data_IF_038035492296
#
_entry.id   IF_038035492296
#
_cell.length_a   1.000
_cell.length_b   1.000
_cell.length_c   1.000
_cell.angle_alpha   90.00
_cell.angle_beta   90.00
_cell.angle_gamma   90.00
#
_symmetry.space_group_name_H-M   'P 1'
#
loop_
_entity.id
_entity.type
_entity.pdbx_description
1 polymer ?
#
# COMPACT_ATOMS: atom_id res chain seq x y z
N UNK A 1 2.72 8.81 10.01
CA UNK A 1 1.51 7.76 11.00
C UNK A 1 0.82 6.62 10.55
N UNK A 2 0.53 6.65 9.40
CA UNK A 2 -0.66 5.19 8.82
C UNK A 2 -0.28 3.94 9.03
N UNK A 3 2.00 3.63 8.93
CA UNK A 3 1.82 2.69 8.87
C UNK A 3 2.21 2.09 10.43
N UNK A 4 2.06 2.39 11.52
CA UNK A 4 2.76 2.79 12.96
C UNK A 4 1.26 2.37 13.28
N UNK A 5 -0.24 3.39 13.36
CA UNK A 5 -1.49 3.04 13.22
C UNK A 5 -1.92 1.53 12.61
N UNK A 6 -1.16 0.79 11.95
CA UNK A 6 -1.53 -0.32 11.16
C UNK A 6 -1.11 -1.71 12.07
N UNK A 7 0.35 -1.00 12.51
CA UNK A 7 0.91 -2.67 13.15
C UNK A 7 0.44 -2.43 14.84
N UNK A 8 -0.33 -1.43 15.38
CA UNK A 8 -0.20 -1.55 17.03
C UNK A 8 -2.01 -1.88 17.11
N UNK A 9 -2.26 -2.17 18.15
CA UNK A 9 -3.15 -2.86 18.39
C UNK A 9 -4.09 -1.71 19.18
N UNK A 10 -3.38 -0.49 19.76
CA UNK A 10 -4.33 0.56 20.71
C UNK A 10 -3.79 1.17 19.89
N UNK A 11 -4.67 2.77 19.87
CA UNK A 11 -4.40 4.40 19.30
C UNK A 11 -3.07 4.85 20.31
N UNK A 12 -3.23 4.91 21.40
CA UNK A 12 -2.57 5.41 22.27
C UNK A 12 -0.98 4.87 22.17
N UNK A 13 -1.11 3.48 22.13
CA UNK A 13 0.39 3.22 21.85
C UNK A 13 1.06 3.47 20.39
N UNK A 14 0.19 3.25 19.50
CA UNK A 14 0.37 3.95 18.06
C UNK A 14 0.89 5.31 18.13
N UNK A 15 0.91 6.08 19.26
CA UNK A 15 0.86 7.56 19.20
C UNK A 15 2.21 7.97 19.87
N UNK A 16 2.80 6.78 21.06
CA UNK A 16 4.00 6.95 22.13
C UNK A 16 4.66 6.64 20.63
N UNK A 17 4.46 5.32 20.07
CA UNK A 17 5.68 4.93 19.40
C UNK A 17 5.99 5.53 17.63
N UNK A 18 4.54 6.30 17.42
CA UNK A 18 5.10 7.65 16.67
C UNK A 18 5.53 8.98 16.84
N UNK A 19 5.47 9.38 18.06
CA UNK A 19 6.04 10.45 18.59
C UNK A 19 7.50 9.76 18.58
N UNK A 20 7.97 8.65 19.35
CA UNK A 20 8.90 8.19 19.41
C UNK A 20 9.54 8.04 18.66
N UNK A 21 9.53 7.83 17.25
CA UNK A 21 9.44 7.56 15.80
C UNK A 21 10.12 8.55 15.31
N UNK A 22 9.12 9.96 15.54
CA UNK A 22 9.61 11.40 14.76
C UNK A 22 10.86 11.88 15.79
N UNK A 23 10.80 11.27 17.08
CA UNK A 23 11.47 12.30 18.22
C UNK A 23 13.05 11.40 17.50
N UNK A 24 13.50 10.06 17.07
CA UNK A 24 14.59 9.74 16.24
C UNK A 24 14.87 10.24 14.89
N UNK A 25 13.77 10.21 14.07
CA UNK A 25 14.27 10.81 12.90
C UNK A 25 14.52 12.35 12.96
N UNK A 26 13.93 13.25 13.84
CA UNK A 26 14.29 14.20 14.11
C UNK A 26 15.62 14.79 14.25
N UNK A 27 16.44 13.30 15.37
CA UNK A 27 17.89 13.53 15.88
C UNK A 27 18.78 13.51 14.76
N UNK A 28 18.84 11.97 13.81
CA UNK A 28 18.96 11.52 12.96
C UNK A 28 18.84 12.60 11.78
N UNK A 29 18.43 13.52 11.20
CA UNK A 29 17.98 14.58 10.37
C UNK A 29 19.21 15.63 9.95
N UNK A 30 19.74 15.81 11.64
CA UNK A 30 20.79 16.84 11.90
C UNK A 30 20.32 18.16 12.04
N UNK A 31 18.86 17.95 12.31
CA UNK A 31 18.23 19.60 13.23
C UNK A 31 18.90 19.53 14.19
N UNK A 32 19.85 19.52 15.07
CA UNK A 32 20.10 20.15 16.26
C UNK A 32 21.67 19.49 16.04
N UNK A 33 22.18 18.89 15.48
CA UNK A 33 23.75 18.62 15.17
C UNK A 33 23.96 18.55 14.00
N UNK A 34 25.14 19.17 13.50
CA UNK A 34 25.93 18.15 12.16
C UNK A 34 26.29 17.04 12.47
N UNK A 35 26.02 16.12 10.93
CA UNK A 35 26.21 14.65 11.18
C UNK A 35 27.43 14.36 11.70
N UNK A 36 28.91 15.24 11.20
CA UNK A 36 30.37 14.14 11.59
C UNK A 36 30.63 13.53 12.67
N UNK A 37 29.70 13.93 13.79
CA UNK A 37 29.78 12.86 15.33
C UNK A 37 28.93 11.76 15.53
N UNK A 38 27.97 11.13 14.59
CA UNK A 38 27.43 10.15 14.70
C UNK A 38 28.30 9.00 14.52
N UNK A 39 27.68 7.80 15.36
CA UNK A 39 28.28 6.02 15.03
C UNK A 39 28.46 5.42 13.78
N UNK A 40 29.35 5.61 12.91
CA UNK A 40 29.42 5.46 11.76
C UNK A 40 28.71 3.97 11.04
N UNK A 41 28.42 2.70 11.65
CA UNK A 41 27.81 1.69 11.39
C UNK A 41 26.36 1.90 11.70
N UNK A 42 25.62 2.01 12.33
CA UNK A 42 24.29 1.84 12.39
C UNK A 42 23.92 3.08 12.27
N UNK A 43 24.02 4.17 12.27
CA UNK A 43 23.46 5.50 12.47
C UNK A 43 23.43 6.29 11.19
N UNK A 44 24.50 6.40 10.77
CA UNK A 44 25.06 7.55 9.77
C UNK A 44 24.51 6.77 8.17
N UNK A 45 24.18 5.87 7.89
CA UNK A 45 24.61 4.94 6.42
C UNK A 45 23.05 4.22 5.93
N UNK A 46 22.34 3.76 6.89
CA UNK A 46 20.85 3.20 6.40
C UNK A 46 19.97 4.62 6.60
N UNK A 47 20.27 4.98 7.92
CA UNK A 47 19.09 5.99 8.59
C UNK A 47 19.23 7.59 7.99
N UNK A 48 20.03 7.63 7.76
CA UNK A 48 20.21 9.16 7.04
C UNK A 48 19.97 9.37 5.44
N UNK A 49 20.23 8.38 4.83
CA UNK A 49 19.56 8.04 3.14
C UNK A 49 18.01 8.01 3.43
N UNK A 50 17.71 7.08 4.58
CA UNK A 50 15.91 6.62 4.22
C UNK A 50 15.26 7.81 5.09
N UNK A 51 15.76 8.87 5.96
CA UNK A 51 15.38 9.97 6.59
C UNK A 51 14.78 10.99 5.97
N UNK A 52 13.60 10.94 5.58
CA UNK A 52 12.82 12.22 4.43
C UNK A 52 13.47 13.53 4.89
N UNK A 53 13.31 13.50 6.57
CA UNK A 53 13.54 14.81 6.73
C UNK A 53 15.44 15.47 6.97
N UNK A 54 16.04 14.32 6.60
CA UNK A 54 17.54 14.98 6.43
C UNK A 54 17.56 15.14 5.00
N UNK A 55 16.95 14.63 3.99
CA UNK A 55 16.16 15.37 2.71
C UNK A 55 15.85 16.66 2.82
N UNK A 56 14.72 16.68 3.27
CA UNK A 56 14.27 17.78 3.35
C UNK A 56 14.51 19.15 4.25
N UNK A 57 15.27 18.41 4.57
CA UNK A 57 16.04 19.64 5.64
C UNK A 57 17.46 20.89 4.89
N UNK A 58 17.91 19.71 3.95
CA UNK A 58 19.18 19.81 3.37
C UNK A 58 18.64 20.62 1.71
N UNK A 59 17.62 20.21 1.51
CA UNK A 59 16.76 21.28 0.62
C UNK A 59 16.07 22.34 0.63
N UNK A 60 15.76 22.16 1.92
CA UNK A 60 15.26 23.64 2.66
C UNK A 60 16.53 24.94 3.07
N UNK A 61 17.50 24.55 3.51
CA UNK A 61 18.65 24.67 3.25
C UNK A 61 19.48 25.63 2.23
N UNK A 62 19.12 24.83 1.59
CA UNK A 62 19.52 25.08 -0.21
C UNK A 62 19.08 26.08 -0.81
N UNK A 63 17.62 25.67 -0.52
CA UNK A 63 16.95 26.80 -0.74
C UNK A 63 16.91 28.60 -0.56
N UNK A 64 16.98 28.39 0.73
CA UNK A 64 17.28 29.61 1.52
C UNK A 64 18.17 30.21 2.11
N UNK A 65 19.85 29.18 1.13
CA UNK A 65 21.15 30.06 1.52
C UNK A 65 21.88 30.06 0.22
N UNK A 66 20.90 29.17 -0.97
CA UNK A 66 21.78 29.77 -2.44
C UNK A 66 21.30 31.07 -3.13
N UNK A 67 22.69 31.54 -3.16
CA UNK A 67 22.80 33.39 -4.40
C UNK A 67 21.85 34.24 -3.04
N UNK A 68 22.01 34.08 -1.85
CA UNK A 68 22.16 34.88 -0.77
C UNK A 68 23.64 35.51 -0.20
N UNK A 69 23.89 36.64 0.00
CA UNK A 69 25.48 36.93 0.87
C UNK A 69 25.01 37.35 2.10
N UNK A 70 25.44 37.04 2.81
CA UNK A 70 25.17 37.93 4.50
C UNK A 70 26.25 38.41 5.02
N UNK A 71 26.00 39.16 6.04
CA UNK A 71 27.47 40.50 6.54
C UNK A 71 28.16 39.24 7.75
N UNK A 72 29.46 39.19 7.67
CA UNK A 72 30.26 38.26 8.59
C UNK A 72 29.84 39.13 9.97
N UNK A 73 30.28 38.10 10.52
CA UNK A 73 30.65 38.37 11.94
C UNK A 73 31.19 39.63 12.45
N UNK A 74 32.43 39.85 11.76
CA UNK A 74 33.19 40.97 12.28
C UNK A 74 33.11 41.87 10.95
N UNK A 75 33.02 43.16 11.31
CA UNK A 75 32.88 44.52 10.23
C UNK A 75 33.95 44.31 9.47
N UNK A 76 34.76 43.83 9.46
CA UNK A 76 35.98 44.04 8.91
C UNK A 76 36.38 43.06 8.06
N UNK A 77 35.06 42.14 8.04
CA UNK A 77 35.73 40.65 6.98
C UNK A 77 34.46 40.82 5.80
N UNK A 78 34.96 40.09 4.58
CA UNK A 78 34.14 40.10 3.42
C UNK A 78 32.59 39.44 3.47
N UNK A 79 31.41 39.88 2.99
CA UNK A 79 30.32 39.09 2.74
C UNK A 79 30.43 37.85 2.53
N UNK A 80 29.91 37.32 3.08
CA UNK A 80 30.12 35.47 3.48
C UNK A 80 28.75 35.43 2.73
N UNK A 81 29.09 34.68 1.21
CA UNK A 81 28.09 33.57 0.20
C UNK A 81 27.17 32.97 1.50
N UNK A 82 26.16 32.44 1.31
CA UNK A 82 25.52 31.35 1.48
C UNK A 82 26.49 29.94 1.33
N UNK A 83 26.48 30.23 0.23
CA UNK A 83 26.89 28.76 -0.27
C UNK A 83 28.28 28.49 0.46
N UNK A 84 29.19 29.23 1.21
CA UNK A 84 29.89 28.76 2.02
C UNK A 84 29.89 28.74 3.29
N UNK A 85 28.56 29.42 3.44
CA UNK A 85 27.89 28.86 5.09
C UNK A 85 27.30 27.40 5.22
N UNK A 86 27.01 26.83 3.83
CA UNK A 86 26.40 25.82 3.69
C UNK A 86 27.41 24.58 3.77
N UNK A 87 28.41 24.66 3.37
CA UNK A 87 29.97 24.05 3.11
C UNK A 87 30.21 23.87 4.39
N UNK A 88 30.78 24.95 4.97
CA UNK A 88 32.20 25.50 6.26
C UNK A 88 31.09 24.95 7.74
N UNK A 89 30.02 25.71 7.37
CA UNK A 89 29.38 25.47 9.17
C UNK A 89 27.74 24.38 9.26
N UNK A 90 27.28 23.90 7.99
CA UNK A 90 26.75 23.05 7.87
C UNK A 90 26.95 21.91 7.50
N UNK A 91 28.13 21.84 6.67
CA UNK A 91 28.84 20.53 6.08
C UNK A 91 27.88 19.78 5.28
N UNK A 92 27.15 20.87 4.47
CA UNK A 92 26.13 20.41 3.11
C UNK A 92 26.77 20.47 2.41
N UNK A 93 26.89 19.20 1.54
CA UNK A 93 27.31 19.13 0.09
C UNK A 93 26.27 20.27 -0.95
N UNK A 94 26.83 21.19 -1.35
CA UNK A 94 26.34 21.98 -3.04
C UNK A 94 26.14 21.24 -4.25
N UNK A 95 26.93 20.17 -4.27
CA UNK A 95 27.99 19.56 -5.80
C UNK A 95 25.98 19.35 -6.11
N UNK A 96 25.08 19.06 -5.77
CA UNK A 96 24.06 18.14 -6.14
C UNK A 96 22.60 19.76 -6.13
N UNK A 97 22.18 19.63 -6.87
CA UNK A 97 20.86 20.92 -7.30
C UNK A 97 19.45 20.48 -6.10
N UNK A 98 19.15 21.20 -5.45
CA UNK A 98 18.02 21.65 -4.66
C UNK A 98 16.77 20.73 -5.45
N UNK A 99 16.54 20.60 -6.61
CA UNK A 99 15.81 19.77 -7.13
C UNK A 99 15.80 17.68 -7.06
N UNK A 100 17.05 17.58 -6.65
CA UNK A 100 17.41 16.10 -6.02
C UNK A 100 17.27 16.13 -5.22
N UNK A 101 17.10 16.67 -4.13
CA UNK A 101 16.89 16.61 -2.63
C UNK A 101 15.45 16.84 -2.39
N UNK A 102 14.56 17.25 -3.28
CA UNK A 102 13.33 17.29 -3.26
C UNK A 102 12.54 16.01 -4.41
N UNK A 103 14.05 15.49 -5.20
CA UNK A 103 12.94 14.23 -5.69
C UNK A 103 13.36 13.45 -4.84
N UNK A 104 14.35 12.99 -4.21
CA UNK A 104 14.74 11.87 -3.06
C UNK A 104 13.91 12.17 -2.07
N UNK A 105 13.07 13.18 -1.63
CA UNK A 105 12.25 13.42 -0.82
C UNK A 105 10.61 12.17 -1.23
N UNK A 106 10.68 12.57 -2.89
CA UNK A 106 9.16 12.10 -3.07
C UNK A 106 9.54 11.20 -3.84
N UNK A 107 10.82 10.24 -3.97
CA UNK A 107 10.92 8.85 -4.18
C UNK A 107 10.73 7.83 -2.63
N UNK A 108 11.23 8.61 -1.38
CA UNK A 108 10.97 8.45 -0.39
C UNK A 108 9.73 8.22 0.18
N UNK A 109 8.92 8.93 -0.47
CA UNK A 109 6.89 8.87 -0.02
C UNK A 109 6.85 8.10 -1.14
N UNK A 110 6.69 7.95 -2.17
CA UNK A 110 6.46 7.07 -3.06
C UNK A 110 6.38 5.45 -2.98
N UNK A 111 8.16 5.41 -2.30
CA UNK A 111 8.38 3.92 -1.99
C UNK A 111 7.63 3.46 -1.02
N UNK A 112 7.78 4.44 0.22
CA UNK A 112 6.92 4.23 1.47
C UNK A 112 5.11 3.54 1.24
N UNK A 113 4.82 4.52 0.43
CA UNK A 113 3.19 4.27 0.35
C UNK A 113 2.91 3.08 -0.45
N UNK A 114 3.77 2.61 -1.84
CA UNK A 114 3.83 1.31 -2.23
C UNK A 114 3.65 0.27 -1.27
N UNK A 115 4.87 0.44 -0.49
CA UNK A 115 5.52 -0.64 0.73
C UNK A 115 4.35 -0.65 1.56
N UNK A 116 3.31 0.28 2.00
CA UNK A 116 2.44 0.30 2.65
C UNK A 116 1.15 -0.44 2.15
N UNK A 117 1.19 0.07 0.54
CA UNK A 117 -0.27 -0.48 -0.07
C UNK A 117 -0.29 -2.42 -0.41
N UNK A 118 1.26 -2.58 -0.24
CA UNK A 118 1.42 -3.84 -1.06
C UNK A 118 1.25 -4.67 0.47
N UNK A 119 1.28 -4.55 1.69
CA UNK A 119 1.52 -4.54 2.74
C UNK A 119 0.24 -4.64 3.47
N UNK A 120 -0.73 -4.02 3.16
CA UNK A 120 -2.49 -3.75 3.27
C UNK A 120 -2.83 -4.77 2.57
N UNK A 121 -2.77 -4.49 1.14
CA UNK A 121 -3.66 -5.83 0.58
C UNK A 121 -3.29 -7.00 0.57
N UNK A 122 -1.69 -7.02 1.29
CA UNK A 122 -1.09 -8.91 1.47
C UNK A 122 -2.33 -9.20 2.23
N UNK A 123 -2.47 -8.54 3.78
CA UNK A 123 -3.29 -8.79 4.88
C UNK A 123 -4.77 -8.98 4.28
N UNK A 124 -5.41 -8.05 3.79
CA UNK A 124 -6.76 -7.76 2.89
C UNK A 124 -6.80 -9.07 2.10
N UNK A 125 -6.27 -9.37 0.85
CA UNK A 125 -6.30 -10.40 0.07
C UNK A 125 -6.10 -11.65 0.59
N UNK A 126 -5.14 -12.05 1.99
CA UNK A 126 -5.36 -13.10 2.62
C UNK A 126 -6.67 -13.50 3.53
N UNK A 127 -7.09 -12.43 3.75
CA UNK A 127 -8.69 -12.42 4.63
C UNK A 127 -9.52 -12.98 3.32
N UNK A 128 -9.83 -11.91 2.48
CA UNK A 128 -10.59 -11.64 1.71
C UNK A 128 -10.96 -13.10 0.78
N UNK A 129 -9.38 -13.86 0.27
CA UNK A 129 -9.57 -15.24 -0.05
C UNK A 129 -9.78 -16.28 1.11
N UNK A 130 -9.47 -16.34 2.24
CA UNK A 130 -10.10 -16.70 2.86
C UNK A 130 -10.92 -16.96 3.50
N UNK A 131 -12.15 -15.56 3.35
CA UNK A 131 -13.36 -15.56 3.41
C UNK A 131 -14.17 -16.45 2.43
N UNK A 132 -13.87 -16.34 1.36
CA UNK A 132 -14.26 -16.84 -0.16
C UNK A 132 -14.09 -18.10 -0.06
N UNK A 133 -12.98 -18.46 0.21
CA UNK A 133 -12.83 -20.23 0.20
C UNK A 133 -13.81 -20.79 1.19
N UNK A 134 -13.95 -20.31 2.21
CA UNK A 134 -14.72 -20.91 3.39
C UNK A 134 -16.52 -20.64 2.97
N UNK A 135 -16.32 -19.39 2.73
CA UNK A 135 -18.27 -19.46 2.08
C UNK A 135 -18.39 -20.59 1.42
N UNK A 136 -17.37 -20.31 0.09
CA UNK A 136 -17.45 -21.66 -0.66
C UNK A 136 -17.26 -22.61 -0.58
N UNK A 137 -16.81 -23.43 0.89
CA UNK A 137 -16.65 -24.59 1.13
C UNK A 137 -17.47 -24.92 2.25
N UNK A 138 -18.39 -24.15 2.95
CA UNK A 138 -19.57 -24.62 3.41
C UNK A 138 -20.73 -24.43 2.62
N UNK A 139 -21.17 -23.31 1.96
CA UNK A 139 -21.97 -23.58 0.52
C UNK A 139 -21.88 -25.30 -0.62
N UNK A 140 -20.99 -25.20 -0.72
CA UNK A 140 -20.52 -27.24 -1.18
C UNK A 140 -20.54 -28.12 -0.81
N UNK A 141 -20.63 -28.25 0.38
CA UNK A 141 -21.19 -29.10 1.52
C UNK A 141 -22.34 -29.01 1.36
N UNK A 142 -23.18 -27.37 1.52
CA UNK A 142 -24.64 -27.81 1.62
C UNK A 142 -25.39 -28.48 0.74
N UNK A 143 -24.85 -27.90 -0.77
CA UNK A 143 -25.14 -28.37 -1.78
C UNK A 143 -25.11 -30.09 -2.07
N UNK A 144 -24.13 -30.64 -1.46
CA UNK A 144 -23.75 -32.22 -1.29
C UNK A 144 -24.58 -32.69 -0.62
N UNK A 145 -25.22 -31.89 0.53
CA UNK A 145 -26.17 -32.67 1.39
C UNK A 145 -27.54 -32.50 1.11
N UNK A 146 -27.76 -31.78 -0.45
CA UNK A 146 -29.24 -31.87 -0.56
C UNK A 146 -29.63 -32.83 -1.17
N UNK A 147 -30.85 -33.15 -0.83
CA UNK A 147 -31.18 -34.78 -0.94
C UNK A 147 -31.47 -34.94 -2.84
N UNK A 148 -31.97 -33.71 -3.59
CA UNK A 148 -32.63 -33.65 -4.44
C UNK A 148 -31.03 -34.10 -5.98
N UNK A 149 -29.89 -33.61 -5.08
CA UNK A 149 -28.51 -34.29 -6.03
C UNK A 149 -27.87 -35.61 -5.62
N UNK A 150 -28.27 -36.42 -4.59
CA UNK A 150 -28.30 -37.58 -4.33
C UNK A 150 -29.67 -38.58 -5.54
N UNK A 151 -30.48 -38.00 -5.24
CA UNK A 151 -31.79 -38.51 -6.32
C UNK A 151 -30.94 -38.44 -7.59
N UNK A 152 -30.56 -37.24 -8.65
CA UNK A 152 -30.10 -36.81 -9.86
C UNK A 152 -28.70 -38.52 -9.71
N UNK A 153 -28.22 -38.49 -8.79
CA UNK A 153 -26.98 -39.50 -8.82
C UNK A 153 -28.00 -40.65 -9.15
N UNK A 154 -28.30 -40.93 -8.26
CA UNK A 154 -28.99 -42.50 -7.62
C UNK A 154 -30.01 -42.59 -9.28
N UNK A 155 -30.69 -41.80 -9.70
CA UNK A 155 -31.99 -41.73 -10.94
C UNK A 155 -30.97 -41.52 -12.35
N UNK A 156 -29.39 -41.50 -12.65
CA UNK A 156 -28.91 -41.68 -13.76
C UNK A 156 -28.16 -43.42 -13.69
N UNK A 157 -28.61 -43.89 -13.07
CA UNK A 157 -28.46 -45.83 -13.11
C UNK A 157 -29.39 -46.24 -13.69
N UNK A 158 -30.58 -45.61 -14.31
CA UNK A 158 -31.65 -46.35 -14.94
C UNK A 158 -31.51 -46.32 -16.12
N UNK A 159 -31.08 -47.61 -17.39
CA UNK A 159 -31.18 -48.17 -18.64
C UNK A 159 -31.98 -47.28 -19.46
N UNK A 160 -32.08 -46.17 -19.88
CA UNK A 160 -33.01 -45.89 -20.85
C UNK A 160 -33.06 -46.73 -22.15
N UNK A 161 -34.00 -47.60 -22.05
CA UNK A 161 -34.86 -47.94 -23.59
C UNK A 161 -36.16 -47.14 -23.76
N UNK A 162 -35.98 -45.62 -24.72
CA UNK A 162 -36.86 -45.24 -24.98
C UNK A 162 -37.47 -46.28 -26.30
N UNK A 163 -38.26 -46.87 -25.85
CA UNK A 163 -39.57 -47.10 -27.24
C UNK A 163 -40.08 -46.10 -28.02
N UNK A 164 -39.89 -45.65 -29.33
CA UNK A 164 -40.50 -44.69 -29.58
C UNK A 164 -41.89 -44.91 -30.19
N UNK A 165 -42.71 -44.12 -29.70
CA UNK A 165 -44.40 -43.67 -29.92
C UNK A 165 -44.48 -42.93 -30.94
N UNK A 166 -44.74 -43.03 -31.94
CA UNK A 166 -45.22 -41.71 -33.15
C UNK A 166 -46.43 -41.16 -32.25
N UNK A 167 -46.63 -40.04 -31.90
CA UNK A 167 -47.74 -38.63 -31.70
C UNK A 167 -48.00 -38.40 -32.81
N UNK A 168 -49.64 -38.99 -32.80
CA UNK A 168 -50.54 -38.67 -33.69
C UNK A 168 -50.86 -37.28 -33.77
N UNK A 169 -50.89 -36.31 -34.62
CA UNK A 169 -51.29 -34.88 -34.90
C UNK A 169 -52.75 -34.61 -34.40
N UNK A 170 -52.69 -33.67 -33.42
CA UNK A 170 -54.22 -32.85 -33.25
C UNK A 170 -55.06 -32.85 -34.43
N UNK A 171 -54.41 -32.05 -35.57
CA UNK A 171 -55.39 -31.65 -36.68
C UNK A 171 -55.66 -33.39 -37.06
N UNK A 172 -55.92 -34.34 -37.13
CA UNK A 172 -57.18 -35.52 -37.40
C UNK A 172 -58.07 -35.64 -36.95
N UNK A 173 -58.98 -34.63 -36.42
CA UNK A 173 -60.03 -34.61 -35.40
C UNK A 173 -60.66 -33.38 -36.06
N UNK A 174 -60.63 -32.15 -36.89
CA UNK A 174 -61.45 -31.70 -37.95
C UNK A 174 -62.40 -32.56 -39.13
N UNK A 175 -63.60 -32.97 -38.73
CA UNK A 175 -64.32 -33.35 -39.30
C UNK A 175 -65.72 -34.22 -39.15
N UNK A 176 -66.40 -34.59 -38.11
CA UNK A 176 -67.34 -34.98 -37.67
C UNK A 176 -68.45 -33.78 -36.82
N UNK A 177 -68.74 -33.37 -37.65
CA UNK A 177 -70.29 -32.39 -36.98
C UNK A 177 -71.25 -33.27 -36.80
N UNK A 178 -71.85 -33.32 -35.71
CA UNK A 178 -73.05 -33.58 -35.06
C UNK A 178 -74.42 -34.60 -35.86
N UNK A 179 -74.56 -35.61 -35.42
CA UNK A 179 -76.29 -35.24 -34.75
C UNK A 179 -76.95 -36.09 -33.53
N UNK A 180 -77.59 -35.05 -32.88
CA UNK A 180 -79.18 -35.69 -32.42
C UNK A 180 -79.42 -36.46 -31.66
N UNK A 181 -79.72 -36.77 -30.40
CA UNK A 181 -81.26 -37.07 -30.04
C UNK A 181 -81.33 -35.71 -28.77
#
# INVERSE_FOLDING_TARGET
MMIIASLVPNFLMGLIVGAGYVGVMMVTSGYFRVSPHLPKVSWRYPILYINFGAWGLQGAYKNDMIGLEFEAMNPCEPKLKGENILRTMLGIEVDHSKWWDLAAVATILISFRLFLSSFSSSSESSLRLGFINSTRNELLHRIKKRPSFRKAAASLSFPSKRHHQPLHPLSSQVGLTSPIH
#
